data_IF_499216080697
#
_entry.id   IF_499216080697
#
_cell.length_a   1.000
_cell.length_b   1.000
_cell.length_c   1.000
_cell.angle_alpha   90.00
_cell.angle_beta   90.00
_cell.angle_gamma   90.00
#
_symmetry.space_group_name_H-M   'P 1'
#
loop_
_entity.id
_entity.type
_entity.pdbx_description
1 polymer ?
#
# COMPACT_ATOMS: atom_id res chain seq x y z
N UNK A 1 42.56 39.92 13.82
CA UNK A 1 41.71 39.29 14.51
C UNK A 1 39.82 39.10 14.28
N UNK A 2 39.75 40.52 13.61
CA UNK A 2 38.17 40.87 12.86
C UNK A 2 37.68 40.15 12.08
N UNK A 3 39.48 39.32 11.00
CA UNK A 3 39.00 38.34 10.00
C UNK A 3 39.23 37.46 10.38
N UNK A 4 39.38 36.46 11.62
CA UNK A 4 39.41 35.60 12.23
C UNK A 4 37.67 35.27 12.40
N UNK A 5 37.05 36.29 12.95
CA UNK A 5 36.45 36.00 13.24
C UNK A 5 34.87 35.65 12.44
N UNK A 6 35.30 36.75 11.43
CA UNK A 6 34.00 36.80 10.05
C UNK A 6 34.06 35.09 9.70
N UNK A 7 35.63 34.89 9.31
CA UNK A 7 35.85 33.02 9.07
C UNK A 7 35.10 31.76 10.02
N UNK A 8 35.43 32.59 11.09
CA UNK A 8 34.57 31.44 12.11
C UNK A 8 32.94 31.93 12.01
N UNK A 9 32.53 32.53 11.76
CA UNK A 9 30.83 32.84 11.57
C UNK A 9 30.76 32.08 10.53
N UNK A 10 31.38 31.94 9.31
CA UNK A 10 31.05 31.89 7.84
C UNK A 10 31.20 30.33 8.04
N UNK A 11 32.03 29.48 8.66
CA UNK A 11 32.22 28.21 8.88
C UNK A 11 31.29 27.56 9.90
N UNK A 12 30.82 28.26 10.93
CA UNK A 12 29.99 27.74 11.76
C UNK A 12 28.43 27.57 11.13
N UNK A 13 27.84 28.90 10.27
CA UNK A 13 26.74 28.59 9.18
C UNK A 13 27.13 27.79 8.27
N UNK A 14 27.68 27.44 7.73
CA UNK A 14 28.00 26.37 7.37
C UNK A 14 28.10 25.16 7.20
N UNK A 15 28.17 24.65 8.32
CA UNK A 15 28.13 23.26 9.55
C UNK A 15 26.81 23.11 9.88
N UNK A 16 26.11 24.31 10.38
CA UNK A 16 24.67 24.58 10.71
C UNK A 16 24.03 24.03 9.50
N UNK A 17 24.22 24.20 8.65
CA UNK A 17 23.73 23.48 6.95
C UNK A 17 23.73 22.27 7.13
N UNK A 18 25.01 22.00 7.21
CA UNK A 18 25.36 20.57 6.69
C UNK A 18 24.55 19.68 7.62
N UNK A 19 24.86 20.41 8.96
CA UNK A 19 24.27 19.59 9.84
C UNK A 19 22.37 19.13 9.74
N UNK A 20 22.01 20.05 9.06
CA UNK A 20 20.25 20.13 9.06
C UNK A 20 20.14 19.58 7.69
N UNK A 21 21.16 19.60 6.87
CA UNK A 21 20.62 18.57 5.14
C UNK A 21 20.85 16.96 5.79
N UNK A 22 22.08 16.74 7.34
CA UNK A 22 21.96 15.34 7.28
C UNK A 22 20.90 14.46 8.28
N UNK A 23 20.78 15.48 8.88
CA UNK A 23 19.23 15.27 9.88
C UNK A 23 17.86 14.93 9.11
N UNK A 24 17.60 15.62 8.29
CA UNK A 24 16.42 15.73 7.06
C UNK A 24 16.32 14.50 6.52
N UNK A 25 17.73 13.74 6.16
CA UNK A 25 17.65 12.30 5.44
C UNK A 25 17.68 11.46 6.54
N UNK A 26 18.02 11.61 7.41
CA UNK A 26 17.58 10.38 8.91
C UNK A 26 16.25 10.28 9.03
N UNK A 27 15.41 11.40 8.90
CA UNK A 27 13.96 11.18 9.40
C UNK A 27 12.85 11.19 8.30
N UNK A 28 13.44 11.04 6.98
CA UNK A 28 12.76 10.58 5.96
C UNK A 28 13.07 8.98 5.57
N UNK A 29 13.79 8.28 5.70
CA UNK A 29 13.69 7.11 5.52
C UNK A 29 13.48 6.26 6.19
N UNK A 30 13.17 6.30 7.50
CA UNK A 30 12.36 5.74 8.55
C UNK A 30 10.79 5.47 7.96
N UNK A 31 10.04 6.97 7.73
CA UNK A 31 8.87 7.13 7.61
C UNK A 31 8.42 6.14 6.23
N UNK A 32 9.49 6.27 5.39
CA UNK A 32 9.17 5.35 4.27
C UNK A 32 9.04 4.32 4.20
N UNK A 33 10.36 3.67 4.89
CA UNK A 33 9.85 2.08 5.13
C UNK A 33 9.02 1.53 6.11
N UNK A 34 8.78 2.25 6.85
CA UNK A 34 7.62 1.81 7.82
C UNK A 34 6.07 2.23 7.00
N UNK A 35 5.98 2.96 6.25
CA UNK A 35 4.89 2.88 4.74
C UNK A 35 4.73 2.05 3.87
N UNK A 36 5.91 0.91 3.74
CA UNK A 36 6.14 0.14 3.11
C UNK A 36 6.27 -1.23 3.26
N UNK A 37 6.43 -1.25 4.85
CA UNK A 37 6.08 -2.14 5.44
C UNK A 37 4.61 -2.63 5.84
N UNK A 38 3.74 -1.41 6.28
CA UNK A 38 2.34 -1.77 6.31
C UNK A 38 1.54 -1.84 4.66
N UNK A 39 1.82 -1.79 3.93
CA UNK A 39 1.54 -2.12 2.63
C UNK A 39 1.73 -3.37 2.57
N UNK A 40 2.78 -3.83 2.55
CA UNK A 40 3.47 -5.49 2.14
C UNK A 40 2.65 -6.12 3.08
N UNK A 41 2.34 -5.94 4.53
CA UNK A 41 1.80 -6.67 5.04
C UNK A 41 0.16 -6.47 5.23
N UNK A 42 -0.53 -5.40 5.01
CA UNK A 42 -1.75 -5.95 4.07
C UNK A 42 -1.84 -6.42 2.99
N UNK A 43 -1.15 -6.07 1.57
CA UNK A 43 -1.52 -6.82 0.15
C UNK A 43 -1.14 -8.52 0.79
N UNK A 44 -0.23 -8.91 2.30
CA UNK A 44 -0.04 -10.42 2.09
C UNK A 44 -1.06 -10.61 2.71
N UNK A 45 -1.94 -10.17 3.74
CA UNK A 45 -3.04 -10.59 4.34
C UNK A 45 -4.52 -10.55 3.60
N UNK A 46 -4.65 -9.32 2.26
CA UNK A 46 -5.63 -9.36 1.50
C UNK A 46 -5.20 -10.57 0.26
N UNK A 47 -4.38 -10.83 0.23
CA UNK A 47 -3.97 -12.04 -0.84
C UNK A 47 -4.33 -13.64 -0.06
N UNK A 48 -3.62 -13.37 1.52
CA UNK A 48 -4.30 -15.02 2.40
C UNK A 48 -6.00 -15.05 2.20
N UNK A 49 -6.73 -13.51 2.58
CA UNK A 49 -7.82 -13.89 2.25
C UNK A 49 -8.60 -14.40 0.74
N UNK A 50 -8.16 -13.94 0.06
CA UNK A 50 -8.76 -13.71 -1.33
C UNK A 50 -8.40 -15.61 -1.67
N UNK A 51 -7.35 -16.18 -1.83
CA UNK A 51 -6.90 -17.29 -1.89
C UNK A 51 -7.59 -18.50 -0.72
N UNK A 52 -7.48 -18.54 0.19
CA UNK A 52 -8.50 -19.30 1.30
C UNK A 52 -9.79 -19.22 0.90
N UNK A 53 -10.37 -17.91 0.41
CA UNK A 53 -11.80 -17.81 0.21
C UNK A 53 -12.66 -18.69 -0.54
N UNK A 54 -13.58 -19.07 -0.40
CA UNK A 54 -14.52 -20.09 -1.69
C UNK A 54 -15.02 -19.14 -2.62
N UNK A 55 -15.36 -18.27 -2.61
CA UNK A 55 -16.23 -17.02 -3.32
C UNK A 55 -15.15 -15.93 -2.88
N UNK A 56 -15.35 -14.92 -3.94
CA UNK A 56 -15.17 -13.67 -4.35
C UNK A 56 -16.10 -12.77 -5.11
N UNK A 57 -16.47 -11.82 -4.48
CA UNK A 57 -17.34 -10.83 -5.42
C UNK A 57 -16.79 -9.25 -5.40
N UNK A 58 -16.72 -8.56 -6.34
CA UNK A 58 -16.39 -7.28 -6.27
C UNK A 58 -17.84 -6.59 -6.28
N UNK A 59 -18.42 -5.76 -5.03
CA UNK A 59 -19.42 -5.23 -4.96
C UNK A 59 -18.95 -3.85 -5.58
N UNK A 60 -17.96 -3.26 -5.00
CA UNK A 60 -17.89 -1.98 -5.46
C UNK A 60 -16.34 -1.80 -6.30
N UNK A 61 -16.05 -0.58 -6.87
CA UNK A 61 -14.54 -0.33 -6.98
C UNK A 61 -13.93 0.20 -5.78
N UNK A 62 -14.65 0.15 -4.62
CA UNK A 62 -14.03 1.01 -3.26
C UNK A 62 -14.22 -0.79 -2.14
N UNK A 63 -14.90 -1.63 -2.53
CA UNK A 63 -15.54 -2.69 -1.67
C UNK A 63 -15.38 -4.25 -2.65
N UNK A 64 -15.09 -5.40 -1.86
CA UNK A 64 -14.91 -6.55 -2.10
C UNK A 64 -15.49 -7.02 -0.86
N UNK A 65 -15.79 -8.66 -1.35
CA UNK A 65 -15.81 -9.37 -0.17
C UNK A 65 -15.96 -11.08 -0.89
N UNK A 66 -15.01 -11.76 0.30
CA UNK A 66 -14.01 -12.51 0.13
C UNK A 66 -15.02 -13.44 0.84
N UNK A 67 -15.51 -14.66 1.04
CA UNK A 67 -16.71 -15.31 1.97
C UNK A 67 -17.36 -14.08 2.72
N UNK A 68 -17.04 -14.61 3.90
CA UNK A 68 -17.35 -13.54 5.07
C UNK A 68 -16.52 -12.25 5.36
N UNK A 69 -15.33 -12.07 4.62
CA UNK A 69 -14.50 -11.20 4.88
C UNK A 69 -14.76 -9.45 3.98
N UNK A 70 -15.05 -8.86 4.60
CA UNK A 70 -15.32 -7.70 3.49
C UNK A 70 -13.74 -6.26 3.58
N UNK A 71 -13.56 -6.09 2.42
CA UNK A 71 -12.40 -5.51 2.02
C UNK A 71 -13.28 -4.08 1.72
N UNK A 72 -12.57 -2.95 2.45
CA UNK A 72 -12.95 -1.83 1.87
C UNK A 72 -12.26 -0.52 2.25
N UNK A 73 -12.06 0.07 1.17
CA UNK A 73 -11.41 1.16 0.56
C UNK A 73 -11.70 2.84 0.93
N UNK A 74 -11.55 3.22 1.86
CA UNK A 74 -11.99 4.69 2.17
C UNK A 74 -10.97 5.92 1.53
N UNK A 75 -10.85 6.96 1.69
CA UNK A 75 -10.11 8.22 1.18
C UNK A 75 -8.76 8.26 1.78
N UNK A 76 -9.09 7.19 2.91
CA UNK A 76 -7.46 7.75 3.93
C UNK A 76 -7.05 5.96 4.87
N UNK A 77 -8.23 5.43 4.27
CA UNK A 77 -8.03 4.06 5.33
C UNK A 77 -8.05 2.48 4.11
N UNK A 78 -7.34 1.49 4.52
CA UNK A 78 -8.51 0.44 3.99
C UNK A 78 -8.66 -0.27 5.07
N UNK A 79 -9.75 -0.83 4.93
CA UNK A 79 -10.43 -2.02 6.15
C UNK A 79 -10.45 -3.35 5.59
N UNK A 80 -10.76 -4.01 7.10
CA UNK A 80 -10.82 -5.22 6.61
C UNK A 80 -11.80 -5.62 7.72
N UNK A 81 -12.49 -6.27 7.48
CA UNK A 81 -13.73 -6.90 8.80
C UNK A 81 -14.28 -8.39 8.10
N UNK A 82 -13.78 -9.20 9.39
CA UNK A 82 -13.54 -10.58 9.32
C UNK A 82 -14.91 -10.76 10.88
N UNK A 83 -15.91 -10.90 10.59
CA UNK A 83 -16.86 -10.97 11.79
C UNK A 83 -17.35 -9.69 12.47
N UNK A 84 -16.70 -9.79 13.82
CA UNK A 84 -16.35 -8.66 15.01
C UNK A 84 -14.90 -8.04 14.60
N UNK A 85 -14.10 -8.46 14.32
CA UNK A 85 -12.71 -8.57 14.34
C UNK A 85 -12.46 -7.07 13.05
N UNK A 86 -11.88 -6.06 13.28
CA UNK A 86 -11.89 -5.07 12.25
C UNK A 86 -10.49 -4.13 12.04
N UNK A 87 -9.32 -4.56 11.34
CA UNK A 87 -8.35 -4.11 10.63
C UNK A 87 -8.56 -2.93 9.92
N UNK A 88 -7.73 -2.04 10.37
CA UNK A 88 -7.82 -0.75 9.01
C UNK A 88 -6.07 -0.05 9.05
N UNK A 89 -6.16 -0.02 7.99
CA UNK A 89 -4.90 0.45 7.97
C UNK A 89 -4.78 1.87 7.41
N UNK A 90 -3.66 3.07 7.95
CA UNK A 90 -4.27 4.34 7.79
C UNK A 90 -2.60 4.51 7.09
N UNK A 91 -2.99 5.36 6.48
CA UNK A 91 -1.92 6.69 5.36
C UNK A 91 -1.10 5.73 4.55
N UNK A 92 -2.15 5.02 3.52
CA UNK A 92 -1.76 4.08 2.50
C UNK A 92 -2.27 5.35 1.14
N UNK A 93 -0.86 6.02 0.99
CA UNK A 93 -1.07 7.60 -0.02
C UNK A 93 -1.25 7.10 -1.25
N UNK A 94 -2.17 5.98 -1.56
CA UNK A 94 -2.10 5.33 -2.96
C UNK A 94 -3.62 4.78 -3.37
N UNK A 95 -3.89 5.28 -4.75
CA UNK A 95 -5.34 5.40 -4.88
C UNK A 95 -5.71 4.11 -5.85
N UNK A 96 -6.00 3.16 -4.63
CA UNK A 96 -6.53 1.59 -5.02
C UNK A 96 -8.02 1.59 -5.43
N UNK A 97 -8.27 0.32 -6.47
CA UNK A 97 -9.42 0.17 -6.96
C UNK A 97 -9.64 -1.03 -7.15
N UNK A 98 -10.80 -1.60 -6.75
CA UNK A 98 -11.03 -3.24 -6.77
C UNK A 98 -11.94 -3.38 -8.85
N UNK A 99 -11.39 -4.63 -9.04
CA UNK A 99 -11.87 -4.95 -10.44
C UNK A 99 -12.45 -6.58 -10.36
N UNK A 100 -13.68 -6.70 -10.90
CA UNK A 100 -13.36 -8.63 -11.06
C UNK A 100 -12.62 -8.71 -11.75
N UNK A 101 -11.84 -9.93 -11.56
CA UNK A 101 -11.84 -11.01 -12.17
C UNK A 101 -12.11 -12.48 -12.78
N UNK A 102 -11.84 -13.05 -13.63
CA UNK A 102 -12.06 -14.52 -13.89
C UNK A 102 -11.79 -15.45 -12.32
N UNK A 103 -10.62 -15.48 -12.19
CA UNK A 103 -9.54 -15.58 -11.33
C UNK A 103 -9.54 -15.12 -10.04
N UNK A 104 -10.37 -14.10 -9.60
CA UNK A 104 -10.75 -13.55 -8.48
C UNK A 104 -10.87 -11.80 -8.26
N UNK A 105 -9.81 -11.47 -7.69
CA UNK A 105 -10.01 -9.94 -7.65
C UNK A 105 -8.98 -9.08 -8.07
N UNK A 106 -8.89 -7.91 -9.16
CA UNK A 106 -7.77 -6.70 -9.66
C UNK A 106 -7.93 -6.04 -8.91
N UNK A 107 -6.60 -5.70 -8.04
CA UNK A 107 -6.14 -4.18 -7.38
C UNK A 107 -5.39 -3.43 -8.37
N UNK A 108 -6.11 -2.56 -8.86
CA UNK A 108 -5.02 -1.16 -9.41
C UNK A 108 -4.46 0.01 -8.62
N UNK A 109 -3.50 -0.02 -8.68
CA UNK A 109 -3.28 1.48 -8.18
C UNK A 109 -2.88 2.43 -9.52
N UNK A 110 -4.02 3.87 -9.09
CA UNK A 110 -3.97 4.73 -9.88
C UNK A 110 -2.93 5.68 -9.99
N UNK A 111 -1.65 5.52 -9.01
CA UNK A 111 -1.10 6.25 -8.38
C UNK A 111 0.05 6.34 -9.66
N UNK A 112 -0.04 5.51 -10.54
CA UNK A 112 1.13 5.37 -11.57
C UNK A 112 0.30 5.68 -12.85
N UNK A 113 1.42 7.15 -13.27
CA UNK A 113 1.38 7.70 -14.56
C UNK A 113 0.94 6.56 -16.10
N UNK A 114 0.17 7.08 -17.02
CA UNK A 114 -0.57 6.17 -17.76
C UNK A 114 0.22 5.43 -18.79
N UNK A 115 1.67 4.59 -17.84
CA UNK A 115 2.44 4.01 -18.50
C UNK A 115 2.75 2.52 -17.79
N UNK A 116 2.58 2.95 -16.48
CA UNK A 116 2.55 1.82 -15.52
C UNK A 116 1.11 1.40 -15.04
N UNK A 117 0.46 0.66 -15.45
CA UNK A 117 -0.96 -0.11 -15.12
C UNK A 117 -0.26 -1.16 -13.98
N UNK A 118 -0.27 -0.43 -12.63
CA UNK A 118 0.35 -1.35 -11.88
C UNK A 118 -0.76 -1.88 -11.03
N UNK A 119 -1.27 -3.32 -11.41
CA UNK A 119 -2.10 -4.02 -11.45
C UNK A 119 -1.83 -5.34 -10.62
N UNK A 120 -2.66 -5.61 -9.55
CA UNK A 120 -1.90 -6.84 -8.71
C UNK A 120 -3.12 -7.85 -8.62
N UNK A 121 -3.06 -8.99 -9.43
CA UNK A 121 -4.35 -10.26 -9.43
C UNK A 121 -3.94 -10.99 -8.21
N UNK A 122 -5.47 -10.72 -7.49
CA UNK A 122 -5.78 -11.44 -6.10
C UNK A 122 -6.44 -12.68 -6.90
N UNK A 123 -5.35 -13.83 -6.73
CA UNK A 123 -6.47 -15.07 -7.22
C UNK A 123 -7.04 -15.29 -6.27
N UNK A 124 -8.14 -16.26 -6.30
CA UNK A 124 -8.95 -17.53 -5.27
C UNK A 124 -8.63 -18.99 -5.84
N UNK A 125 -8.30 -19.76 -5.32
CA UNK A 125 -7.98 -21.06 -5.57
C UNK A 125 -9.24 -21.76 -5.97
N UNK A 126 -10.58 -21.77 -5.83
CA UNK A 126 -11.57 -21.93 -5.67
C UNK A 126 -11.87 -21.52 -7.26
N UNK A 127 -11.70 -20.16 -7.64
CA UNK A 127 -11.75 -19.68 -9.20
C UNK A 127 -11.15 -20.31 -9.98
N UNK A 128 -9.39 -20.36 -9.48
CA UNK A 128 -8.90 -21.15 -10.50
C UNK A 128 -9.51 -22.52 -10.67
N UNK A 129 -9.91 -22.81 -9.90
CA UNK A 129 -9.80 -24.62 -10.37
C UNK A 129 -11.29 -24.63 -11.13
N UNK A 130 -12.00 -23.71 -10.69
CA UNK A 130 -13.47 -24.11 -11.41
C UNK A 130 -13.40 -23.39 -13.16
N UNK A 131 -12.35 -22.59 -13.30
CA UNK A 131 -11.41 -22.00 -14.38
C UNK A 131 -10.68 -23.15 -15.73
N UNK A 132 -10.50 -23.99 -14.53
CA UNK A 132 -9.65 -24.64 -15.08
C UNK A 132 -10.95 -26.23 -15.52
N UNK A 133 -11.69 -26.21 -15.05
CA UNK A 133 -13.22 -27.27 -14.99
C UNK A 133 -14.02 -27.03 -16.29
N UNK A 134 -13.93 -25.46 -16.53
CA UNK A 134 -14.74 -25.33 -17.59
C UNK A 134 -14.56 -25.12 -18.69
N UNK A 135 -13.20 -25.46 -19.26
CA UNK A 135 -12.40 -25.64 -19.89
C UNK A 135 -11.41 -26.96 -20.73
N UNK A 136 -12.52 -27.78 -20.44
CA UNK A 136 -12.47 -28.83 -21.33
C UNK A 136 -13.92 -29.22 -21.94
#
# INVERSE_FOLDING_TARGET
MLTVIILLGAVGLILSRLFVATYRVIDTAPKAHDQIVRIDAMLKQMRDDVWNSQSVQVDSATSFTADKIVWTIDREAIARLDGEDRQEWRGVDAVFSFTASPAGVLLRNKKGGAASDDSILLASQAKLLAANQGAR
#
